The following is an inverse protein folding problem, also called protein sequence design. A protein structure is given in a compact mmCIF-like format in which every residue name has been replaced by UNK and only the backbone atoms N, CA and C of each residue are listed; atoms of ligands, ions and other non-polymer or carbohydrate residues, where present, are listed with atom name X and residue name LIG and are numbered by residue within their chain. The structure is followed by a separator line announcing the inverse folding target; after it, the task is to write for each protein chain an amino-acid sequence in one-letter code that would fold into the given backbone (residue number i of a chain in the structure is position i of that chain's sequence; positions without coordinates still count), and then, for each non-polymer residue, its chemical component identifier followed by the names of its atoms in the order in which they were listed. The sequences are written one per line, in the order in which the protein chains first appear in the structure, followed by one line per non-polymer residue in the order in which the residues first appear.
data_IF_184974398528
#
_entry.id   IF_184974398528
#
_cell.length_a   1.000
_cell.length_b   1.000
_cell.length_c   1.000
_cell.angle_alpha   90.00
_cell.angle_beta   90.00
_cell.angle_gamma   90.00
#
_symmetry.space_group_name_H-M   'P 1'
#
loop_
_entity.id
_entity.type
_entity.pdbx_description
1 polymer ?
#
# COMPACT_ATOMS: atom_id res chain seq x y z
N UNK A 1 -24.27 6.15 13.82
CA UNK A 1 -25.36 5.68 13.99
C UNK A 1 -25.29 3.99 14.89
N UNK A 2 -25.64 3.25 16.16
CA UNK A 2 -25.05 2.10 16.51
C UNK A 2 -25.39 1.03 15.67
N UNK A 3 -24.54 0.33 14.76
CA UNK A 3 -24.48 -0.97 14.27
C UNK A 3 -25.86 -1.81 14.69
N UNK A 4 -27.19 -1.91 14.12
CA UNK A 4 -27.70 -3.43 14.10
C UNK A 4 -27.74 -4.46 14.20
N UNK A 5 -26.38 -4.96 14.08
CA UNK A 5 -25.68 -6.66 14.26
C UNK A 5 -24.48 -5.96 15.27
N UNK A 6 -24.30 -7.49 16.09
CA UNK A 6 -22.83 -7.84 16.68
C UNK A 6 -22.14 -7.83 15.55
N UNK A 7 -21.03 -6.93 15.86
CA UNK A 7 -19.34 -6.85 14.53
C UNK A 7 -18.68 -8.12 14.78
N UNK A 8 -18.07 -8.84 13.82
CA UNK A 8 -17.19 -9.39 13.77
C UNK A 8 -15.97 -9.06 13.28
N UNK A 9 -15.11 -8.78 13.60
CA UNK A 9 -13.54 -8.21 12.74
C UNK A 9 -13.61 -9.07 10.96
N UNK A 10 -13.27 -7.95 10.20
CA UNK A 10 -13.38 -8.70 8.95
C UNK A 10 -11.87 -9.32 8.89
N UNK A 11 -11.94 -10.27 7.91
CA UNK A 11 -10.06 -11.19 8.03
C UNK A 11 -9.18 -10.15 7.35
N UNK A 12 -9.21 -9.42 6.70
CA UNK A 12 -8.41 -8.09 6.04
C UNK A 12 -7.84 -7.54 7.03
N UNK A 13 -8.88 -7.80 8.08
CA UNK A 13 -8.21 -6.16 9.38
C UNK A 13 -8.03 -7.05 10.15
N UNK A 14 -8.39 -8.75 10.57
CA UNK A 14 -7.55 -9.78 11.29
C UNK A 14 -6.10 -9.70 11.18
N UNK A 15 -5.83 -10.34 9.85
CA UNK A 15 -5.04 -10.81 8.94
C UNK A 15 -4.18 -9.74 8.75
N UNK A 16 -3.79 -8.14 8.89
CA UNK A 16 -3.07 -7.73 7.95
C UNK A 16 -2.10 -7.75 7.20
N UNK A 17 -1.51 -9.04 6.96
CA UNK A 17 -0.47 -9.45 6.60
C UNK A 17 -0.73 -10.35 5.24
N UNK A 18 -2.17 -10.83 5.08
CA UNK A 18 -2.47 -11.58 4.36
C UNK A 18 -3.10 -11.00 3.26
N UNK A 19 -2.28 -11.55 1.70
CA UNK A 19 -2.80 -11.31 0.70
C UNK A 19 -3.97 -12.38 0.64
N UNK A 20 -4.95 -11.62 -0.65
CA UNK A 20 -5.82 -12.33 -1.32
C UNK A 20 -5.95 -13.79 -1.26
N UNK A 21 -4.68 -14.36 -2.15
CA UNK A 21 -4.55 -15.85 -2.02
C UNK A 21 -3.73 -15.90 -1.42
N UNK A 22 -3.36 -16.08 -0.25
CA UNK A 22 -2.44 -16.44 0.43
C UNK A 22 -2.69 -17.83 0.93
N UNK A 23 -2.02 -19.00 1.36
CA UNK A 23 -2.10 -20.66 1.61
C UNK A 23 -2.44 -20.07 2.77
N UNK A 24 -2.70 -19.33 3.94
CA UNK A 24 -2.85 -19.12 5.07
C UNK A 24 -4.35 -18.84 5.23
N UNK A 25 -5.28 -18.86 4.06
CA UNK A 25 -6.31 -18.80 4.47
C UNK A 25 -6.96 -20.38 4.15
N UNK A 26 -6.27 -21.31 3.72
CA UNK A 26 -6.68 -22.88 3.84
C UNK A 26 -6.29 -23.64 4.12
N UNK A 27 -4.50 -23.34 5.44
CA UNK A 27 -4.08 -23.99 6.06
C UNK A 27 -3.31 -22.62 7.17
N UNK A 28 -3.95 -23.03 8.42
CA UNK A 28 -3.48 -22.02 9.58
C UNK A 28 -4.37 -21.53 10.46
N UNK A 29 -3.58 -20.28 10.61
CA UNK A 29 -4.71 -19.71 11.45
C UNK A 29 -5.57 -18.65 10.74
N UNK A 30 -5.62 -18.41 9.70
CA UNK A 30 -6.19 -17.81 8.51
C UNK A 30 -7.92 -18.83 8.08
N UNK A 31 -7.62 -20.21 8.50
CA UNK A 31 -8.58 -20.90 7.53
C UNK A 31 -9.82 -20.67 8.80
N UNK A 32 -9.42 -21.39 10.04
CA UNK A 32 -10.67 -21.27 10.97
C UNK A 32 -11.12 -20.09 11.22
N UNK A 33 -10.75 -19.14 10.87
CA UNK A 33 -11.33 -17.84 11.38
C UNK A 33 -12.31 -17.24 10.28
N UNK A 34 -11.35 -17.35 8.86
CA UNK A 34 -12.36 -17.31 7.61
C UNK A 34 -13.70 -18.08 7.42
N UNK A 35 -14.07 -19.62 8.29
CA UNK A 35 -14.65 -20.44 8.22
C UNK A 35 -16.00 -19.74 9.25
N UNK A 36 -15.30 -19.75 10.31
CA UNK A 36 -15.92 -18.96 11.22
C UNK A 36 -16.79 -17.31 11.18
N UNK A 37 -15.85 -16.35 10.31
CA UNK A 37 -16.56 -15.21 10.03
C UNK A 37 -17.85 -15.58 9.39
N UNK A 38 -17.85 -16.36 7.56
CA UNK A 38 -18.24 -16.37 6.73
C UNK A 38 -19.70 -17.12 7.45
N UNK A 39 -19.54 -18.33 8.17
CA UNK A 39 -20.13 -19.18 8.77
C UNK A 39 -21.31 -17.72 9.64
N UNK A 40 -20.96 -16.81 9.84
CA UNK A 40 -21.35 -15.89 11.02
C UNK A 40 -22.52 -15.04 10.02
N UNK A 41 -21.66 -14.34 8.74
CA UNK A 41 -22.05 -13.36 7.65
C UNK A 41 -23.26 -14.09 7.34
N UNK A 42 -23.24 -15.25 6.73
CA UNK A 42 -24.24 -16.05 6.38
C UNK A 42 -25.67 -15.65 7.28
N UNK A 43 -25.01 -15.96 8.39
CA UNK A 43 -26.91 -15.40 9.20
C UNK A 43 -27.19 -14.13 8.78
N UNK A 44 -26.59 -13.12 8.26
CA UNK A 44 -27.28 -11.84 8.38
C UNK A 44 -28.41 -12.07 7.53
N UNK A 45 -29.03 -10.93 7.76
CA UNK A 45 -30.08 -10.91 6.53
C UNK A 45 -29.47 -9.58 5.20
N UNK A 46 -29.73 -10.10 3.97
CA UNK A 46 -28.83 -8.75 3.05
C UNK A 46 -29.10 -7.56 3.00
N UNK A 47 -29.78 -6.81 3.98
CA UNK A 47 -29.90 -5.47 4.73
C UNK A 47 -28.33 -5.19 5.13
N UNK A 48 -28.26 -6.28 6.28
CA UNK A 48 -27.42 -6.05 7.49
C UNK A 48 -25.88 -6.92 6.64
N UNK A 49 -26.27 -6.91 5.27
CA UNK A 49 -24.89 -7.75 5.21
C UNK A 49 -24.40 -6.53 4.12
N UNK A 50 -25.02 -5.84 3.71
CA UNK A 50 -25.27 -4.92 2.85
C UNK A 50 -24.26 -3.19 3.93
N UNK A 51 -25.35 -3.20 5.11
CA UNK A 51 -24.75 -2.65 6.14
C UNK A 51 -23.21 -2.80 6.61
N UNK A 52 -22.67 -4.14 6.97
CA UNK A 52 -21.48 -4.57 7.32
C UNK A 52 -20.76 -3.57 6.40
N UNK A 53 -20.69 -4.39 5.08
CA UNK A 53 -19.94 -4.11 3.32
C UNK A 53 -19.94 -2.49 3.71
N UNK A 54 -20.54 -1.65 3.95
CA UNK A 54 -20.40 -0.15 3.56
C UNK A 54 -19.67 0.08 5.17
N UNK A 55 -19.59 -0.48 6.39
CA UNK A 55 -18.86 -0.37 7.31
C UNK A 55 -16.99 -0.49 7.12
N UNK A 56 -17.34 -1.99 6.74
CA UNK A 56 -15.78 -2.46 6.68
C UNK A 56 -15.88 -3.08 5.08
N UNK A 57 -15.62 -1.94 4.71
CA UNK A 57 -15.04 -2.37 2.78
C UNK A 57 -13.89 -3.50 2.25
N UNK A 58 -13.83 -4.17 1.12
CA UNK A 58 -12.65 -4.85 1.15
C UNK A 58 -11.73 -3.30 0.92
N UNK A 59 -10.39 -4.17 0.96
CA UNK A 59 -9.30 -3.26 0.36
C UNK A 59 -9.41 -3.26 -1.12
N UNK A 60 -9.00 -2.05 -1.68
CA UNK A 60 -9.49 -1.57 -3.66
C UNK A 60 -8.74 -2.44 -3.85
N UNK A 61 -7.67 -3.28 -3.78
CA UNK A 61 -6.52 -4.57 -4.42
C UNK A 61 -7.13 -6.00 -4.29
N UNK A 62 -8.16 -6.33 -3.46
CA UNK A 62 -8.39 -7.44 -2.85
C UNK A 62 -9.75 -7.50 -4.51
N UNK A 63 -9.68 -8.07 -5.89
CA UNK A 63 -10.45 -8.09 -6.41
C UNK A 63 -11.28 -9.19 -6.59
N UNK A 64 -10.62 -10.46 -6.36
CA UNK A 64 -11.95 -11.84 -6.38
C UNK A 64 -12.41 -12.13 -4.67
N UNK A 65 -12.27 -11.82 -4.03
CA UNK A 65 -13.44 -11.38 -2.91
C UNK A 65 -14.32 -10.34 -2.85
N UNK A 66 -14.83 -10.02 -3.94
CA UNK A 66 -15.79 -9.12 -4.15
C UNK A 66 -17.41 -10.10 -3.85
N UNK A 67 -17.99 -9.36 -2.76
CA UNK A 67 -19.60 -10.17 -2.78
C UNK A 67 -20.42 -10.31 -3.70
N UNK A 68 -20.20 -9.39 -5.09
CA UNK A 68 -21.06 -9.45 -6.14
C UNK A 68 -21.35 -10.88 -6.96
N UNK A 69 -21.89 -11.26 -7.22
CA UNK A 69 -21.87 -12.73 -8.01
C UNK A 69 -22.90 -12.46 -9.47
N UNK A 70 -22.14 -11.48 -9.72
CA UNK A 70 -22.27 -11.07 -11.62
C UNK A 70 -20.88 -11.75 -12.21
N UNK A 71 -21.98 -13.23 -12.49
CA UNK A 71 -20.90 -13.61 -13.41
C UNK A 71 -20.54 -13.63 -14.71
N UNK A 72 -20.41 -12.07 -14.82
CA UNK A 72 -20.16 -11.26 -16.10
C UNK A 72 -19.18 -10.85 -15.87
N UNK A 73 -18.10 -11.12 -17.54
CA UNK A 73 -17.29 -10.73 -17.78
C UNK A 73 -15.53 -10.92 -16.65
N UNK A 74 -15.31 -12.43 -16.96
CA UNK A 74 -13.66 -12.95 -16.95
C UNK A 74 -12.82 -12.47 -17.55
N UNK A 75 -13.06 -11.66 -18.56
CA UNK A 75 -12.54 -10.58 -19.23
C UNK A 75 -11.44 -9.25 -18.77
N UNK A 76 -12.05 -9.28 -17.44
CA UNK A 76 -11.78 -7.96 -16.62
C UNK A 76 -9.94 -8.54 -15.59
N UNK A 77 -9.98 -9.67 -15.57
CA UNK A 77 -8.57 -10.51 -14.83
C UNK A 77 -7.54 -9.16 -15.22
N UNK A 78 -7.26 -9.13 -16.63
CA UNK A 78 -5.91 -8.39 -17.35
C UNK A 78 -6.02 -6.98 -16.67
N UNK A 79 -7.27 -6.50 -16.21
CA UNK A 79 -7.17 -4.92 -16.00
C UNK A 79 -6.80 -4.96 -14.43
N UNK A 80 -6.71 -5.72 -13.53
CA UNK A 80 -6.74 -5.80 -12.25
C UNK A 80 -5.58 -6.36 -11.45
N UNK A 81 -4.67 -7.67 -11.96
CA UNK A 81 -3.80 -8.04 -12.09
C UNK A 81 -2.57 -8.16 -12.78
N UNK A 82 -1.38 -7.39 -13.21
CA UNK A 82 -0.37 -7.18 -14.29
C UNK A 82 1.09 -8.03 -13.79
N UNK A 83 1.33 -9.10 -14.71
CA UNK A 83 2.02 -10.17 -13.83
C UNK A 83 2.00 -10.83 -12.37
N UNK A 84 0.40 -10.91 -12.20
CA UNK A 84 0.49 -11.43 -10.75
C UNK A 84 0.64 -10.27 -10.00
N UNK A 85 0.37 -9.34 -10.14
CA UNK A 85 0.67 -8.37 -9.19
C UNK A 85 -0.40 -7.39 -8.78
N UNK A 86 -1.06 -7.22 -7.92
CA UNK A 86 -2.53 -6.45 -8.29
C UNK A 86 -1.83 -5.17 -7.78
N UNK A 87 -2.95 -4.19 -9.12
CA UNK A 87 -3.15 -3.10 -9.36
C UNK A 87 -4.27 -2.14 -8.40
N UNK A 88 -4.54 -1.16 -8.19
CA UNK A 88 -5.34 -0.64 -7.43
C UNK A 88 -5.73 0.18 -7.94
N UNK A 89 -6.05 0.35 -9.59
CA UNK A 89 -6.94 0.99 -10.71
C UNK A 89 -6.92 0.73 -11.81
N UNK A 90 -7.34 -0.06 -12.38
CA UNK A 90 -7.74 -0.53 -13.64
C UNK A 90 -6.98 0.42 -14.78
N UNK A 91 -6.23 -0.18 -15.79
CA UNK A 91 -5.13 0.58 -16.74
C UNK A 91 -4.33 1.24 -16.31
N UNK A 92 -3.51 1.25 -14.64
CA UNK A 92 -2.43 1.90 -14.16
C UNK A 92 -3.10 3.04 -14.21
N UNK A 93 -3.73 3.92 -13.33
CA UNK A 93 -4.15 5.25 -13.86
C UNK A 93 -3.92 5.33 -12.32
N UNK A 94 -2.88 6.80 -12.39
CA UNK A 94 -2.70 7.19 -10.26
C UNK A 94 -4.07 8.25 -10.21
N UNK A 95 -4.28 8.08 -9.14
CA UNK A 95 -5.10 8.51 -8.65
C UNK A 95 -4.69 10.15 -7.89
N UNK A 96 -3.25 10.43 -7.94
CA UNK A 96 -2.85 11.60 -7.54
C UNK A 96 -1.62 11.68 -8.66
N UNK A 97 -1.26 13.01 -8.79
CA UNK A 97 0.14 13.24 -9.63
C UNK A 97 0.04 15.00 -9.41
N UNK A 98 1.38 15.11 -10.36
CA UNK A 98 1.76 16.48 -10.41
C UNK A 98 0.51 17.59 -10.87
N UNK A 99 -0.43 17.11 -12.22
CA UNK A 99 -1.13 18.13 -12.70
C UNK A 99 -2.42 17.97 -11.80
N UNK A 100 -3.07 17.00 -10.95
CA UNK A 100 -4.03 17.20 -10.33
C UNK A 100 -3.55 18.17 -9.37
N UNK A 101 -2.78 19.04 -8.82
CA UNK A 101 -2.25 19.77 -8.09
C UNK A 101 -1.85 21.17 -8.48
N UNK A 102 -1.31 20.81 -9.70
CA UNK A 102 -0.77 22.30 -10.63
C UNK A 102 -1.91 23.44 -10.66
N UNK A 103 -3.24 23.09 -11.03
CA UNK A 103 -4.09 24.43 -11.53
C UNK A 103 -4.62 24.31 -10.10
N UNK A 104 -4.58 23.64 -8.96
CA UNK A 104 -5.28 24.00 -7.56
C UNK A 104 -5.97 25.24 -7.55
N UNK A 105 -7.08 25.76 -7.40
CA UNK A 105 -7.50 27.41 -6.65
C UNK A 105 -7.13 27.24 -4.83
N UNK A 106 -6.94 25.97 -4.25
CA UNK A 106 -7.23 25.95 -3.23
C UNK A 106 -5.74 26.09 -2.41
N UNK A 107 -5.56 26.84 -1.35
CA UNK A 107 -3.98 26.97 -0.69
C UNK A 107 -3.53 25.29 -0.35
N UNK A 108 -2.52 24.89 -1.51
CA UNK A 108 -2.08 23.36 -0.66
C UNK A 108 -1.20 23.76 0.56
N UNK A 109 -1.00 22.57 1.13
CA UNK A 109 0.07 22.42 2.71
C UNK A 109 0.30 21.10 2.58
N UNK A 110 1.50 21.10 2.53
CA UNK A 110 2.60 20.12 2.20
C UNK A 110 3.49 19.67 3.95
N UNK A 111 3.40 18.17 3.43
CA UNK A 111 4.46 17.43 4.45
C UNK A 111 5.50 16.77 4.09
N UNK A 112 6.99 17.42 3.99
CA UNK A 112 7.85 17.11 3.69
C UNK A 112 9.10 15.57 4.37
N UNK A 113 9.49 14.85 3.95
CA UNK A 113 9.95 13.49 4.31
C UNK A 113 10.97 13.21 3.20
N UNK A 114 11.56 13.02 3.95
CA UNK A 114 13.33 12.02 3.26
C UNK A 114 14.12 11.12 3.81
N UNK A 115 14.76 11.26 4.69
CA UNK A 115 15.92 10.28 5.37
C UNK A 115 15.20 9.56 6.11
N UNK A 116 15.14 8.30 6.51
CA UNK A 116 14.78 7.89 7.62
C UNK A 116 15.35 8.30 8.91
N UNK A 117 14.54 7.87 9.98
CA UNK A 117 15.51 8.30 11.49
C UNK A 117 14.41 7.04 12.53
N UNK A 118 15.60 5.95 12.34
CA UNK A 118 14.96 5.03 13.34
C UNK A 118 14.48 5.29 15.14
N UNK A 119 15.06 6.10 15.07
CA UNK A 119 14.59 6.81 16.79
C UNK A 119 13.47 7.26 17.01
N UNK A 120 12.42 7.59 16.27
CA UNK A 120 11.38 8.49 16.50
C UNK A 120 10.33 8.24 15.29
N UNK A 121 8.94 8.24 15.88
CA UNK A 121 8.01 8.04 14.59
C UNK A 121 7.47 9.64 14.22
N UNK A 122 8.08 9.83 13.23
CA UNK A 122 7.82 11.52 12.85
C UNK A 122 7.48 11.21 11.08
N UNK A 123 7.38 12.35 10.75
CA UNK A 123 7.69 11.97 9.18
C UNK A 123 8.63 11.35 8.21
N UNK A 124 9.80 10.82 8.72
CA UNK A 124 10.62 9.96 8.29
C UNK A 124 10.52 8.58 8.15
N UNK A 125 9.11 8.74 8.52
CA UNK A 125 8.62 6.75 8.59
C UNK A 125 7.75 7.10 7.15
N UNK A 126 7.52 8.08 6.86
CA UNK A 126 7.30 7.76 5.12
C UNK A 126 8.26 7.55 4.22
N UNK A 127 9.43 7.76 4.53
CA UNK A 127 10.55 7.15 3.30
C UNK A 127 10.30 5.39 3.44
N UNK A 128 10.93 5.13 1.90
CA UNK A 128 11.18 3.37 1.94
C UNK A 128 12.10 3.17 2.51
N UNK A 129 12.93 3.68 3.44
CA UNK A 129 14.22 3.11 4.06
C UNK A 129 14.04 2.61 5.30
N UNK A 130 13.00 3.40 5.81
CA UNK A 130 12.44 3.43 7.40
C UNK A 130 12.66 1.98 8.15
N UNK A 131 13.25 1.76 9.13
CA UNK A 131 12.89 0.15 9.90
C UNK A 131 11.59 0.07 10.08
N UNK A 132 10.99 -0.85 9.73
CA UNK A 132 9.31 -1.06 9.85
C UNK A 132 9.15 -1.77 9.35
N UNK A 133 9.09 -3.53 9.99
CA UNK A 133 8.87 -4.67 9.99
C UNK A 133 7.76 -4.76 9.80
N UNK A 134 7.39 -5.18 8.56
CA UNK A 134 5.92 -5.86 8.17
C UNK A 134 6.26 -7.33 7.24
N UNK A 135 5.05 -8.12 7.26
CA UNK A 135 4.83 -9.50 6.94
C UNK A 135 3.84 -9.22 5.68
N UNK A 136 4.00 -9.81 4.62
CA UNK A 136 3.35 -10.26 3.69
C UNK A 136 3.26 -11.76 3.02
N UNK A 137 1.93 -12.48 3.85
CA UNK A 137 2.16 -14.01 3.37
C UNK A 137 3.19 -14.13 4.55
N UNK A 138 3.72 -14.94 4.12
CA UNK A 138 4.94 -16.28 5.32
C UNK A 138 6.05 -15.12 5.10
N UNK A 139 6.17 -13.82 4.17
CA UNK A 139 7.55 -13.39 3.81
C UNK A 139 7.44 -11.84 5.34
N UNK A 140 8.86 -11.92 5.46
CA UNK A 140 8.67 -10.71 6.46
C UNK A 140 10.25 -9.60 5.85
N UNK A 141 9.69 -8.49 5.93
CA UNK A 141 9.97 -7.48 5.05
C UNK A 141 10.76 -6.21 6.43
N UNK A 142 12.04 -5.97 6.78
CA UNK A 142 12.30 -4.95 7.10
C UNK A 142 11.99 -3.26 6.89
N UNK A 143 12.01 -3.47 5.94
CA UNK A 143 11.19 -2.08 5.31
C UNK A 143 10.76 -2.18 4.04
N UNK A 144 10.10 -1.09 3.61
CA UNK A 144 9.27 -0.92 2.07
C UNK A 144 10.60 -1.00 0.91
N UNK A 145 11.72 -0.81 0.99
CA UNK A 145 12.55 -0.91 0.04
C UNK A 145 12.89 -2.19 0.10
N UNK A 146 12.65 -3.37 0.36
CA UNK A 146 13.03 -4.33 0.69
C UNK A 146 12.30 -5.19 -0.06
N UNK A 147 10.90 -4.92 0.52
CA UNK A 147 10.20 -5.35 -0.17
C UNK A 147 9.77 -4.95 -2.25
N UNK A 148 10.00 -3.86 -2.28
CA UNK A 148 10.28 -3.35 -3.44
C UNK A 148 10.79 -3.68 -4.36
N UNK A 149 12.09 -4.25 -3.92
CA UNK A 149 13.38 -4.68 -4.36
C UNK A 149 13.01 -6.14 -4.56
N UNK A 150 12.38 -6.75 -3.46
CA UNK A 150 12.06 -8.18 -3.55
C UNK A 150 11.00 -8.48 -4.82
N UNK A 151 10.20 -7.73 -5.03
CA UNK A 151 9.15 -8.01 -5.51
C UNK A 151 9.65 -7.61 -7.10
N UNK A 152 10.56 -6.45 -7.27
CA UNK A 152 11.57 -6.34 -8.85
C UNK A 152 11.53 -8.01 -8.81
N UNK A 153 12.62 -8.23 -7.85
CA UNK A 153 13.12 -9.66 -8.51
C UNK A 153 12.70 -10.49 -8.73
N UNK A 154 11.23 -10.98 -8.36
CA UNK A 154 10.43 -11.70 -8.50
C UNK A 154 9.78 -11.81 -9.74
N UNK A 155 9.61 -10.69 -10.06
CA UNK A 155 8.75 -9.66 -11.22
C UNK A 155 9.82 -10.22 -12.61
N UNK A 156 11.26 -10.41 -12.44
CA UNK A 156 12.01 -10.96 -13.26
C UNK A 156 12.61 -12.18 -13.16
N UNK A 157 11.99 -13.54 -12.38
CA UNK A 157 12.58 -14.20 -12.08
C UNK A 157 14.13 -14.91 -11.50
N UNK A 158 14.32 -13.87 -11.22
CA UNK A 158 16.07 -13.57 -10.10
C UNK A 158 15.86 -13.97 -8.55
N UNK A 159 16.05 -15.68 -8.64
CA UNK A 159 15.68 -16.01 -7.23
C UNK A 159 17.79 -15.90 -6.27
N UNK A 160 18.22 -15.38 -7.36
CA UNK A 160 19.52 -15.43 -6.18
C UNK A 160 19.42 -14.16 -5.93
N UNK A 161 18.96 -12.88 -6.48
CA UNK A 161 19.47 -11.48 -5.94
C UNK A 161 17.96 -10.67 -5.08
N UNK A 162 16.78 -11.93 -5.31
CA UNK A 162 15.63 -12.07 -4.31
C UNK A 162 16.21 -12.22 -2.62
N UNK A 163 16.95 -13.29 -2.60
CA UNK A 163 17.56 -14.09 -1.61
C UNK A 163 18.59 -13.21 -0.96
N UNK A 164 19.49 -12.62 -2.08
CA UNK A 164 20.44 -11.45 -1.17
C UNK A 164 19.77 -10.50 -0.92
N UNK A 165 18.61 -9.88 -1.58
CA UNK A 165 18.03 -8.76 -1.03
C UNK A 165 17.02 -9.50 0.32
N UNK A 166 16.60 -10.22 0.67
CA UNK A 166 15.52 -11.18 1.83
C UNK A 166 17.00 -11.27 2.75
N UNK A 167 17.84 -11.34 2.54
CA UNK A 167 18.90 -11.51 3.35
C UNK A 167 19.45 -10.18 3.63
N UNK A 168 19.21 -9.08 3.40
CA UNK A 168 19.93 -8.03 4.35
C UNK A 168 19.08 -6.76 4.60
N UNK A 169 19.46 -6.27 5.85
CA UNK A 169 18.78 -5.09 6.10
C UNK A 169 19.34 -3.74 6.15
N UNK A 170 20.40 -3.40 5.04
CA UNK A 170 20.83 -2.42 4.82
C UNK A 170 20.36 -2.03 3.37
N UNK A 171 18.97 -0.49 3.62
CA UNK A 171 18.33 0.09 2.49
C UNK A 171 19.39 0.28 1.07
N UNK A 172 20.11 0.30 1.58
CA UNK A 172 21.80 0.65 0.48
C UNK A 172 22.27 -0.23 -0.59
N UNK A 173 22.03 -1.82 0.56
CA UNK A 173 22.60 -2.64 -0.39
C UNK A 173 21.09 -3.02 -1.00
N UNK A 174 19.73 -3.01 -0.57
CA UNK A 174 19.05 -3.94 -1.04
C UNK A 174 18.51 -2.97 -2.37
N UNK A 175 18.76 -1.30 -2.78
CA UNK A 175 18.85 -0.79 -3.27
C UNK A 175 19.84 -1.05 -4.71
N UNK A 176 20.93 -1.10 -4.16
CA UNK A 176 21.65 -1.80 -5.40
C UNK A 176 21.89 -3.13 -5.99
N UNK A 177 21.30 -4.41 -5.19
CA UNK A 177 20.85 -5.31 -5.50
C UNK A 177 19.96 -5.79 -6.62
N UNK A 178 18.47 -4.15 -6.48
CA UNK A 178 17.31 -4.34 -7.19
C UNK A 178 18.18 -4.02 -8.50
N UNK A 179 19.23 -2.98 -8.64
CA UNK A 179 20.11 -2.72 -9.91
C UNK A 179 20.39 -3.87 -10.61
N UNK A 180 20.64 -4.77 -10.12
CA UNK A 180 21.39 -5.34 -11.02
C UNK A 180 20.40 -6.90 -10.99
N UNK A 181 19.44 -6.91 -10.95
CA UNK A 181 18.61 -7.95 -11.44
C UNK A 181 18.39 -8.55 -12.70
N UNK A 182 18.76 -9.32 -13.22
CA UNK A 182 18.58 -10.21 -14.39
C UNK A 182 17.42 -9.91 -15.28
N UNK A 183 17.57 -10.26 -16.26
CA UNK A 183 16.13 -10.06 -17.22
C UNK A 183 15.13 -9.10 -17.04
N UNK A 184 15.65 -7.67 -16.76
CA UNK A 184 15.20 -6.65 -16.10
C UNK A 184 14.40 -6.01 -17.75
N UNK A 185 13.45 -5.89 -17.82
CA UNK A 185 12.25 -4.64 -18.71
C UNK A 185 12.06 -3.61 -18.19
N UNK A 186 12.33 -2.60 -18.67
CA UNK A 186 12.01 -1.13 -18.09
C UNK A 186 10.39 -1.26 -18.36
N UNK A 187 10.41 -1.68 -19.32
CA UNK A 187 8.51 -1.24 -19.59
C UNK A 187 7.58 -2.04 -19.12
N UNK A 188 8.34 -3.37 -18.60
CA UNK A 188 7.23 -4.19 -17.86
C UNK A 188 7.50 -3.28 -16.39
N UNK A 189 8.52 -3.13 -15.59
CA UNK A 189 8.56 -2.51 -14.42
C UNK A 189 7.91 -1.26 -14.20
N UNK A 190 7.76 -0.42 -15.66
CA UNK A 190 6.96 0.86 -15.11
C UNK A 190 5.80 0.58 -15.21
N UNK A 191 5.01 -0.25 -15.33
CA UNK A 191 3.17 -0.83 -15.42
C UNK A 191 3.51 -1.29 -14.20
N UNK A 192 4.51 -1.65 -13.06
CA UNK A 192 3.95 -2.15 -12.11
C UNK A 192 4.56 -2.09 -11.10
N UNK A 193 5.53 -1.00 -10.98
CA UNK A 193 6.35 -0.48 -9.67
C UNK A 193 5.66 0.43 -8.90
N UNK A 194 4.79 1.22 -9.37
CA UNK A 194 3.60 2.50 -8.42
C UNK A 194 2.68 1.39 -7.57
N UNK A 195 2.19 0.76 -8.26
CA UNK A 195 1.42 -0.93 -7.67
C UNK A 195 2.21 -1.47 -6.70
N UNK A 196 3.63 -2.04 -6.71
CA UNK A 196 4.21 -2.55 -5.94
C UNK A 196 4.67 -1.56 -4.78
N UNK A 197 4.77 -0.54 -4.70
CA UNK A 197 4.81 0.55 -3.73
C UNK A 197 3.79 0.81 -3.09
N UNK A 198 2.39 0.94 -3.95
CA UNK A 198 0.85 1.08 -3.34
C UNK A 198 0.96 -0.35 -2.09
N UNK A 199 1.07 -1.51 -2.39
CA UNK A 199 1.10 -2.83 -2.10
C UNK A 199 2.21 -2.81 -1.01
N UNK A 200 3.09 -2.50 -0.58
CA UNK A 200 4.99 -2.52 0.35
C UNK A 200 3.73 -1.40 1.39
N UNK A 201 3.45 -0.10 0.78
CA UNK A 201 3.41 1.18 1.86
C UNK A 201 2.42 0.25 2.48
N UNK A 202 0.75 -0.07 1.91
CA UNK A 202 -0.62 -0.68 2.73
C UNK A 202 0.13 -1.53 4.04
N UNK A 203 0.87 -2.89 3.66
CA UNK A 203 1.48 -3.35 4.33
C UNK A 203 2.25 -2.93 5.43
N UNK A 204 2.79 -2.23 5.20
CA UNK A 204 3.85 -1.53 6.46
C UNK A 204 2.68 -0.77 7.35
N UNK A 205 1.99 0.06 6.68
CA UNK A 205 1.16 0.65 7.42
C UNK A 205 0.30 0.37 8.19
N UNK A 206 -0.64 -0.61 7.92
CA UNK A 206 -1.70 -1.29 8.84
C UNK A 206 -1.12 -2.51 9.34
N UNK A 207 0.43 -2.41 9.60
CA UNK A 207 0.81 -3.72 10.29
C UNK A 207 1.62 -2.46 11.72
N UNK A 208 2.20 -1.15 11.15
CA UNK A 208 2.71 -0.11 12.43
C UNK A 208 1.67 0.41 12.61
N UNK A 209 1.23 0.50 13.39
CA UNK A 209 -0.28 1.52 14.22
C UNK A 209 0.18 2.87 14.17
N UNK A 210 1.43 3.13 15.20
CA UNK A 210 2.03 4.69 15.43
C UNK A 210 2.09 4.96 14.26
N UNK A 211 2.98 4.60 12.66
CA UNK A 211 3.00 4.74 11.83
C UNK A 211 1.69 5.16 10.86
N UNK A 212 0.67 4.30 11.47
CA UNK A 212 -0.58 4.79 10.43
C UNK A 212 -1.27 5.46 11.08
N UNK A 213 -1.59 5.68 12.12
CA UNK A 213 -2.03 6.91 12.94
C UNK A 213 -1.40 8.28 12.60
N UNK A 214 0.06 8.37 12.30
CA UNK A 214 0.77 9.49 11.87
C UNK A 214 0.28 9.80 10.35
N UNK A 215 0.42 8.60 9.56
CA UNK A 215 -0.25 8.86 8.08
C UNK A 215 -1.57 9.47 7.96
N UNK A 216 -2.05 8.95 8.48
CA UNK A 216 -3.89 9.63 8.96
C UNK A 216 -3.94 10.93 9.30
N UNK A 217 -3.06 11.22 10.24
CA UNK A 217 -2.92 12.38 10.80
C UNK A 217 -2.56 13.41 9.89
N UNK A 218 -1.99 13.59 9.01
CA UNK A 218 -1.70 14.27 7.43
C UNK A 218 -2.90 15.10 7.28
N UNK A 219 -4.11 14.34 7.34
CA UNK A 219 -4.98 14.53 6.76
C UNK A 219 -4.79 14.46 5.23
N UNK A 220 -5.59 15.85 4.47
CA UNK A 220 -5.52 16.20 3.09
C UNK A 220 -4.07 16.68 2.85
N UNK A 221 -3.20 16.64 3.46
CA UNK A 221 -1.79 17.86 2.73
C UNK A 221 -1.46 16.87 2.01
N UNK A 222 -0.87 17.16 0.92
CA UNK A 222 0.08 16.66 0.04
C UNK A 222 1.55 16.57 0.93
N UNK A 223 1.87 15.38 0.39
CA UNK A 223 3.11 14.19 0.91
C UNK A 223 3.99 14.10 0.08
N UNK A 224 5.32 14.55 0.60
CA UNK A 224 6.47 15.79 -0.70
C UNK A 224 7.52 14.59 -0.38
N UNK A 225 8.22 13.80 -0.87
CA UNK A 225 9.45 13.54 -0.91
C UNK A 225 10.52 14.16 -0.95
N UNK A 226 11.17 14.69 -0.48
CA UNK A 226 12.09 16.14 -0.46
C UNK A 226 13.39 15.89 -0.42
N UNK A 227 13.42 14.53 -1.92
CA UNK A 227 14.63 13.97 -2.11
C UNK A 227 15.15 14.92 -3.56
N UNK A 228 16.67 15.27 -2.99
CA UNK A 228 17.48 16.20 -4.17
C UNK A 228 18.01 15.63 -5.48
N UNK A 229 18.26 13.92 -5.49
CA UNK A 229 18.79 13.74 -6.32
C UNK A 229 17.97 12.42 -7.17
N UNK A 230 16.27 12.46 -6.15
CA UNK A 230 15.45 11.23 -6.71
C UNK A 230 14.19 12.23 -7.75
N UNK A 231 14.48 12.16 -8.69
CA UNK A 231 13.44 12.18 -9.63
C UNK A 231 12.30 11.58 -10.29
N UNK A 232 11.90 10.56 -9.63
CA UNK A 232 10.66 9.56 -9.83
C UNK A 232 10.19 9.18 -8.90
N UNK A 233 10.78 9.44 -7.39
CA UNK A 233 9.91 8.92 -6.51
C UNK A 233 9.69 10.17 -5.49
N UNK A 234 11.00 11.23 -5.45
CA UNK A 234 11.10 12.09 -4.86
C UNK A 234 10.78 13.54 -6.19
N UNK A 235 10.78 14.49 -5.29
CA UNK A 235 10.67 16.09 -6.42
C UNK A 235 11.83 16.26 -6.89
N UNK A 236 13.10 15.80 -6.56
CA UNK A 236 14.18 16.18 -7.23
C UNK A 236 14.70 17.84 -6.91
N UNK A 237 14.24 18.09 -5.20
CA UNK A 237 14.26 19.37 -4.43
C UNK A 237 14.62 18.70 -2.99
N UNK A 238 15.10 19.70 -2.26
CA UNK A 238 15.29 19.07 -0.87
C UNK A 238 14.60 20.26 -0.07
N UNK A 239 13.66 19.81 0.57
CA UNK A 239 12.99 20.65 1.56
C UNK A 239 12.87 21.87 1.71
N UNK A 240 14.50 22.37 1.97
CA UNK A 240 14.20 23.81 2.51
C UNK A 240 15.09 24.88 1.01
N UNK A 241 14.56 24.12 -0.07
CA UNK A 241 14.40 24.85 -1.61
C UNK A 241 13.29 25.78 -1.91
N UNK A 242 13.40 27.13 -1.56
CA UNK A 242 12.06 27.85 -2.00
C UNK A 242 10.62 27.15 -2.97
N UNK A 243 11.52 26.61 -4.03
CA UNK A 243 10.78 25.68 -5.01
C UNK A 243 9.90 24.46 -4.96
N UNK A 244 10.52 23.84 -3.80
CA UNK A 244 9.57 22.63 -3.07
C UNK A 244 8.46 23.20 -2.98
N UNK A 245 7.96 24.43 -2.27
CA UNK A 245 6.45 24.35 -2.34
C UNK A 245 5.79 24.86 -3.41
N UNK A 246 6.18 24.94 -4.73
CA UNK A 246 5.49 24.93 -5.61
C UNK A 246 5.96 23.89 -6.56
N UNK A 247 4.44 23.09 -6.61
CA UNK A 247 5.01 22.08 -7.53
C UNK A 247 4.92 22.32 -9.14
N UNK A 248 4.87 23.05 -9.33
CA UNK A 248 5.06 23.55 -11.10
C UNK A 248 6.28 23.49 -11.16
N UNK A 249 7.69 23.88 -9.76
CA UNK A 249 8.65 23.78 -10.01
C UNK A 249 9.34 22.70 -9.82
N UNK A 250 8.67 21.49 -9.76
CA UNK A 250 9.23 20.01 -9.13
C UNK A 250 10.10 19.38 -9.97
N UNK A 251 11.42 19.48 -10.27
CA UNK A 251 11.79 18.56 -11.20
C UNK A 251 11.83 16.95 -11.30
N UNK A 252 11.13 16.18 -9.97
CA UNK A 252 10.61 15.37 -10.04
C UNK A 252 9.41 14.63 -9.73
N UNK A 253 8.64 13.53 -10.09
CA UNK A 253 7.56 13.05 -10.36
C UNK A 253 6.76 12.96 -8.57
N UNK A 254 7.76 12.94 -7.54
CA UNK A 254 6.70 12.74 -6.03
C UNK A 254 6.48 11.41 -6.05
N UNK A 255 6.59 10.64 -6.83
CA UNK A 255 5.68 9.05 -6.96
C UNK A 255 5.40 8.52 -5.08
N UNK A 256 6.55 8.59 -4.52
CA UNK A 256 6.11 7.89 -3.19
C UNK A 256 5.29 8.88 -2.42
N UNK A 257 5.72 9.83 -2.84
CA UNK A 257 4.47 11.00 -2.02
C UNK A 257 3.07 10.96 -2.33
N UNK A 258 2.69 10.87 -3.58
CA UNK A 258 1.59 10.48 -4.05
C UNK A 258 0.88 9.14 -4.13
N UNK A 259 1.95 8.05 -3.97
CA UNK A 259 1.68 6.67 -3.73
C UNK A 259 0.84 6.52 -2.17
N UNK A 260 1.81 7.07 -0.85
CA UNK A 260 1.31 7.26 0.33
C UNK A 260 -0.20 8.09 0.56
N UNK A 261 -0.46 9.12 -0.30
CA UNK A 261 -1.41 9.35 -0.28
C UNK A 261 -3.14 8.49 -0.88
N UNK A 262 -2.64 8.11 -1.46
CA UNK A 262 -3.32 6.90 -2.44
C UNK A 262 -3.33 6.01 -0.88
N UNK A 263 -2.41 5.24 -0.21
CA UNK A 263 -2.36 4.67 0.73
C UNK A 263 -3.24 4.57 1.89
N UNK A 264 -3.17 6.22 2.23
CA UNK A 264 -3.94 6.69 3.44
C UNK A 264 -5.10 6.68 3.05
N UNK A 265 -5.69 7.37 1.96
CA UNK A 265 -7.19 7.47 1.76
C UNK A 265 -8.02 6.07 1.66
N UNK A 266 -7.31 4.68 1.13
CA UNK A 266 -7.59 3.51 1.32
C UNK A 266 -7.55 3.37 2.84
N UNK A 267 -6.84 3.25 3.20
CA UNK A 267 -6.80 3.01 5.12
C UNK A 267 -7.77 3.51 5.48
N UNK A 268 -8.02 4.97 5.15
CA UNK A 268 -8.97 5.51 5.87
C UNK A 268 -9.91 5.08 5.59
N UNK A 269 -10.66 4.88 4.24
CA UNK A 269 -11.62 3.86 4.39
C UNK A 269 -11.99 2.84 5.22
N UNK A 270 -10.94 1.85 4.74
CA UNK A 270 -11.16 0.30 5.32
C UNK A 270 -11.12 0.14 6.78
N UNK A 271 -10.21 1.28 7.21
CA UNK A 271 -9.90 1.15 9.00
C UNK A 271 -10.83 2.44 9.56
N UNK A 272 -11.58 3.11 9.07
CA UNK A 272 -12.57 3.91 9.46
C UNK A 272 -13.38 3.67 10.67
N UNK A 273 -14.05 2.56 10.12
CA UNK A 273 -15.39 1.68 11.66
C UNK A 273 -13.81 0.87 12.78
N UNK A 274 -13.55 0.91 12.72
CA UNK A 274 -12.43 -0.64 13.39
C UNK A 274 -12.76 0.19 15.17
N UNK A 275 -12.75 1.01 15.68
CA UNK A 275 -13.25 1.29 16.53
C UNK A 275 -14.74 1.00 17.39
N UNK A 276 -15.79 0.63 16.32
CA UNK A 276 -16.84 -0.37 16.39
C UNK A 276 -16.86 -2.11 16.80
N UNK A 277 -15.92 -2.37 16.44
CA UNK A 277 -14.98 -3.66 16.95
C UNK A 277 -14.84 -3.68 17.94
N UNK A 278 -15.57 -4.67 18.99
CA UNK A 278 -15.40 -4.86 20.21
C UNK A 278 -13.91 -5.44 20.28
N UNK A 279 -13.20 -5.11 21.70
CA UNK A 279 -11.68 -5.38 21.84
C UNK A 279 -11.90 -7.16 22.34
#
# INVERSE_FOLDING_TARGET
MKPTIELKTPPWIKFPAYTEFTIGWRMGAGEGYKWEFWDWYETLTPAQQKEYQALFPYPCFWHYNRWEEDEQDIDEEEDYYYEGIPVWQPKGAYKYSKATFINSAKKLKFVFFWKPNAEVVDESCFSQWQPSSFCVDDDEYYCAEQYMMAEKARLFGDEEVEKEIMNTSDPKLMKALGRKVRNFDPQVWDKVKYSIVLNGNYYKFTQNKEMMDLLLSTGNKILVEASPMDTIWGIGLGKDNEKAHNIASWRGQNFLGFALMEVRDEIRKVYQNVHLLKK
#
